data_IF_402812571870
#
_entry.id   IF_402812571870
#
_cell.length_a   1.000
_cell.length_b   1.000
_cell.length_c   1.000
_cell.angle_alpha   90.00
_cell.angle_beta   90.00
_cell.angle_gamma   90.00
#
_symmetry.space_group_name_H-M   'P 1'
#
loop_
_entity.id
_entity.type
_entity.pdbx_description
1 polymer ?
#
# COMPACT_ATOMS: atom_id res chain seq x y z
N UNK A 1 14.26 5.28 17.10
CA UNK A 1 12.64 6.00 17.31
C UNK A 1 12.16 6.44 16.36
N UNK A 2 12.80 7.25 15.91
CA UNK A 2 11.49 8.06 14.25
C UNK A 2 11.10 7.43 13.81
N UNK A 3 11.78 6.19 13.14
CA UNK A 3 10.98 5.05 12.52
C UNK A 3 10.09 4.67 12.84
N UNK A 4 9.94 4.08 13.99
CA UNK A 4 9.10 3.07 14.70
C UNK A 4 7.81 4.17 14.67
N UNK A 5 7.78 5.48 14.68
CA UNK A 5 6.92 6.28 15.46
C UNK A 5 6.06 6.23 13.78
N UNK A 6 7.05 6.73 12.66
CA UNK A 6 6.42 6.82 11.30
C UNK A 6 5.58 5.46 10.40
N UNK A 7 6.06 4.15 11.16
CA UNK A 7 5.59 3.26 11.24
C UNK A 7 4.04 3.35 11.92
N UNK A 8 4.08 3.02 12.93
CA UNK A 8 2.75 2.90 13.80
C UNK A 8 1.95 3.92 13.45
N UNK A 9 2.53 5.31 12.94
CA UNK A 9 1.77 6.42 12.20
C UNK A 9 0.70 5.67 10.69
N UNK A 10 1.44 4.97 9.85
CA UNK A 10 1.41 4.57 8.69
C UNK A 10 0.18 3.64 9.11
N UNK A 11 1.04 2.19 9.85
CA UNK A 11 -0.07 1.80 10.26
C UNK A 11 -1.28 1.76 10.65
N UNK A 12 -1.32 2.81 11.23
CA UNK A 12 -2.90 3.82 12.13
C UNK A 12 -3.78 4.21 11.05
N UNK A 13 -2.92 4.85 9.88
CA UNK A 13 -3.84 5.44 9.20
C UNK A 13 -4.39 4.37 8.75
N UNK A 14 -3.32 3.49 7.41
CA UNK A 14 -4.28 2.32 6.57
C UNK A 14 -4.93 1.81 7.31
N UNK A 15 -5.26 1.17 8.49
CA UNK A 15 -6.20 0.71 9.56
C UNK A 15 -7.03 1.68 10.11
N UNK A 16 -7.86 2.71 9.52
CA UNK A 16 -8.44 3.61 10.31
C UNK A 16 -8.55 3.65 11.26
N UNK A 17 -7.59 3.95 12.20
CA UNK A 17 -6.95 3.70 13.68
C UNK A 17 -7.87 2.90 14.45
N UNK A 18 -7.33 1.66 14.00
CA UNK A 18 -7.88 0.45 15.47
C UNK A 18 -7.47 0.28 16.26
N UNK A 19 -8.31 0.10 17.39
CA UNK A 19 -8.43 0.18 18.62
C UNK A 19 -6.97 -1.18 19.31
N UNK A 20 -6.20 -0.94 20.32
CA UNK A 20 -5.11 -1.36 20.66
C UNK A 20 -5.94 -3.22 21.23
N UNK A 21 -7.48 -3.55 21.05
CA UNK A 21 -7.58 -5.12 21.09
C UNK A 21 -7.53 -5.65 19.25
N UNK A 22 -7.94 -4.81 18.65
CA UNK A 22 -7.86 -5.13 17.45
C UNK A 22 -6.06 -5.09 16.34
N UNK A 23 -5.38 -4.00 17.21
CA UNK A 23 -3.70 -3.92 16.95
C UNK A 23 -3.45 -5.21 17.50
N UNK A 24 -3.45 -5.41 18.49
CA UNK A 24 -3.17 -6.85 19.49
C UNK A 24 -3.65 -8.90 18.49
N UNK A 25 -5.08 -8.50 17.94
CA UNK A 25 -5.05 -9.36 16.60
C UNK A 25 -4.15 -9.21 15.68
N UNK A 26 -4.21 -7.90 14.77
CA UNK A 26 -3.57 -8.00 13.90
C UNK A 26 -1.99 -8.43 13.52
N UNK A 27 -1.34 -8.05 14.71
CA UNK A 27 0.37 -8.34 15.35
C UNK A 27 0.47 -9.22 15.92
N UNK A 28 -0.15 -10.22 16.00
CA UNK A 28 -0.25 -11.44 17.35
C UNK A 28 0.17 -10.98 18.55
N UNK A 29 0.02 -9.67 19.49
CA UNK A 29 0.72 -9.56 20.20
C UNK A 29 -0.57 -8.91 21.50
N UNK A 30 -0.79 -9.20 22.66
CA UNK A 30 -1.39 -8.97 23.60
C UNK A 30 -1.88 -7.25 23.47
N UNK A 31 -2.94 -6.87 23.80
CA UNK A 31 -3.91 -5.56 23.59
C UNK A 31 -2.76 -4.46 24.86
N UNK A 32 -2.39 -5.01 25.53
CA UNK A 32 -0.74 -4.65 26.75
C UNK A 32 -0.06 -4.15 25.94
N UNK A 33 0.62 -4.68 25.01
CA UNK A 33 2.09 -4.77 24.48
C UNK A 33 1.75 -3.29 23.54
N UNK A 34 0.41 -4.18 22.48
CA UNK A 34 -0.06 -2.86 21.83
C UNK A 34 -0.14 -1.56 22.54
N UNK A 35 -0.88 -1.06 23.27
CA UNK A 35 -0.94 0.11 23.91
C UNK A 35 1.03 0.61 24.40
N UNK A 36 1.58 -0.60 24.79
CA UNK A 36 2.63 0.19 25.28
C UNK A 36 3.70 0.54 24.33
N UNK A 37 3.51 -0.09 22.79
CA UNK A 37 4.21 0.44 21.84
C UNK A 37 3.77 1.81 21.43
N UNK A 38 2.60 2.01 21.32
CA UNK A 38 1.74 3.28 20.66
C UNK A 38 2.26 4.64 21.44
N UNK A 39 2.38 4.40 23.07
CA UNK A 39 3.09 5.38 23.93
C UNK A 39 4.23 5.36 24.44
N UNK A 40 5.00 4.79 23.04
CA UNK A 40 6.99 4.68 22.59
C UNK A 40 7.51 3.98 23.70
N UNK A 41 6.92 2.99 23.77
CA UNK A 41 8.05 1.78 24.25
C UNK A 41 8.39 1.15 23.17
N UNK A 42 9.60 0.62 23.55
CA UNK A 42 10.69 0.31 22.20
C UNK A 42 10.11 -0.95 21.74
N UNK A 43 9.53 -1.26 20.45
CA UNK A 43 8.84 -2.23 19.38
C UNK A 43 10.26 -3.66 18.86
N UNK A 44 10.04 -5.02 19.81
CA UNK A 44 11.02 -6.03 19.72
C UNK A 44 11.04 -6.09 17.76
N UNK A 45 12.36 -6.50 17.84
CA UNK A 45 12.23 -6.85 15.90
C UNK A 45 11.08 -7.44 15.37
N UNK A 46 10.66 -8.31 15.86
CA UNK A 46 9.64 -9.56 15.68
C UNK A 46 8.43 -8.41 15.18
N UNK A 47 7.49 -7.63 16.36
CA UNK A 47 6.58 -6.87 16.23
C UNK A 47 7.08 -5.55 15.13
N UNK A 48 7.75 -5.43 14.67
CA UNK A 48 8.44 -4.16 13.79
C UNK A 48 7.80 -4.87 12.21
N UNK A 49 8.60 -6.08 11.98
CA UNK A 49 8.32 -6.45 11.01
C UNK A 49 7.12 -7.20 10.70
N UNK A 50 6.51 -7.77 11.59
CA UNK A 50 5.27 -7.88 11.46
C UNK A 50 3.85 -7.04 11.27
N UNK A 51 4.31 -5.43 11.35
CA UNK A 51 3.58 -4.28 11.38
C UNK A 51 3.81 -4.13 10.21
N UNK A 52 5.58 -3.89 9.86
CA UNK A 52 5.96 -3.67 8.14
C UNK A 52 5.01 -4.34 6.91
N UNK A 53 5.00 -5.99 7.29
CA UNK A 53 4.42 -6.69 6.22
C UNK A 53 3.02 -6.63 5.99
N UNK A 54 2.78 -6.22 6.91
CA UNK A 54 1.00 -5.84 7.22
C UNK A 54 0.83 -4.52 6.34
N UNK A 55 1.16 -3.77 6.63
CA UNK A 55 1.59 -2.27 5.68
C UNK A 55 2.00 -2.57 4.27
N UNK A 56 2.62 -3.06 3.94
CA UNK A 56 3.19 -3.73 2.78
C UNK A 56 2.09 -4.38 2.01
N UNK A 57 1.61 -5.62 2.21
CA UNK A 57 0.30 -5.69 1.79
C UNK A 57 -0.68 -4.56 1.76
N UNK A 58 -1.23 -3.98 2.35
CA UNK A 58 -1.82 -3.12 2.20
C UNK A 58 -2.07 -2.19 1.71
N UNK A 59 -0.56 -1.65 1.43
CA UNK A 59 -0.26 -0.71 0.08
C UNK A 59 -0.02 -1.28 -0.97
N UNK A 60 0.11 -2.67 -1.42
CA UNK A 60 1.14 -2.99 -2.50
C UNK A 60 2.05 -3.03 -2.54
N UNK A 61 2.66 -2.31 -1.87
CA UNK A 61 4.18 -2.12 -2.23
C UNK A 61 4.97 -3.02 -2.12
N UNK A 62 4.59 -4.15 -1.51
CA UNK A 62 6.16 -5.24 -1.32
C UNK A 62 6.09 -6.45 -3.18
N UNK A 63 5.18 -6.50 -4.22
CA UNK A 63 5.16 -7.53 -4.40
C UNK A 63 5.75 -6.57 -6.48
N UNK A 64 5.14 -5.87 -6.49
CA UNK A 64 5.84 -4.95 -7.19
C UNK A 64 6.25 -3.99 -7.44
N UNK A 65 6.91 -3.47 -6.69
CA UNK A 65 8.20 -2.78 -6.36
C UNK A 65 9.21 -3.81 -6.29
N UNK A 66 9.32 -4.77 -5.57
CA UNK A 66 10.68 -5.52 -5.59
C UNK A 66 10.46 -6.42 -7.09
N UNK A 67 9.48 -6.42 -7.60
CA UNK A 67 9.51 -7.02 -9.36
C UNK A 67 10.49 -6.32 -10.26
N UNK A 68 9.63 -4.49 -10.11
CA UNK A 68 10.07 -3.52 -10.54
C UNK A 68 11.40 -3.24 -10.38
N UNK A 69 12.09 -3.43 -9.26
CA UNK A 69 13.15 -3.22 -8.60
C UNK A 69 14.26 -4.30 -9.42
N UNK A 70 13.70 -5.64 -9.71
CA UNK A 70 14.27 -6.38 -9.86
C UNK A 70 14.63 -6.76 -11.06
N UNK A 71 13.34 -6.08 -11.92
CA UNK A 71 13.09 -5.55 -13.98
C UNK A 71 14.75 -4.91 -14.00
N UNK A 72 14.44 -3.93 -13.30
CA UNK A 72 15.40 -2.66 -13.38
C UNK A 72 17.01 -2.95 -13.61
N UNK A 73 16.90 -4.18 -12.30
CA UNK A 73 18.62 -4.83 -12.30
C UNK A 73 19.00 -5.76 -13.28
N UNK A 74 17.78 -6.30 -13.84
CA UNK A 74 18.27 -7.86 -14.76
C UNK A 74 17.73 -7.46 -16.15
N UNK A 75 16.81 -6.78 -16.33
CA UNK A 75 16.34 -6.60 -17.69
C UNK A 75 17.15 -5.65 -18.94
N UNK A 76 17.36 -6.09 -19.82
CA UNK A 76 18.05 -4.76 -20.80
C UNK A 76 16.71 -3.96 -20.96
N UNK A 77 17.89 -2.23 -21.90
CA UNK A 77 16.86 -1.57 -21.05
C UNK A 77 15.50 -0.99 -22.22
N UNK A 78 15.60 -1.88 -23.44
CA UNK A 78 14.92 -2.28 -24.39
C UNK A 78 13.61 -2.72 -23.97
N UNK A 79 13.61 -4.05 -23.14
CA UNK A 79 12.60 -4.75 -22.23
C UNK A 79 11.96 -3.39 -21.35
N UNK A 80 12.58 -3.09 -20.57
CA UNK A 80 12.06 -2.12 -20.00
C UNK A 80 10.94 -0.89 -20.22
N UNK A 81 11.86 -0.51 -21.41
CA UNK A 81 10.82 0.51 -22.46
C UNK A 81 9.45 -0.01 -22.91
N UNK A 82 9.55 -1.33 -23.65
CA UNK A 82 8.52 -2.50 -23.72
C UNK A 82 7.08 -2.40 -22.65
N UNK A 83 7.76 -2.73 -21.27
CA UNK A 83 7.01 -3.05 -20.20
C UNK A 83 6.42 -1.42 -20.03
N UNK A 84 7.43 -0.29 -20.00
CA UNK A 84 6.65 0.86 -19.55
C UNK A 84 5.30 1.78 -20.32
N UNK A 85 5.72 0.89 -22.04
CA UNK A 85 4.56 1.14 -23.09
C UNK A 85 3.51 0.28 -22.68
N UNK A 86 3.59 -0.45 -22.39
CA UNK A 86 2.02 -0.92 -22.26
C UNK A 86 1.76 -0.86 -20.93
N UNK A 87 2.64 -0.38 -20.17
CA UNK A 87 1.48 0.16 -18.84
C UNK A 87 0.96 1.93 -18.90
N UNK A 88 1.69 2.79 -20.07
CA UNK A 88 0.96 3.58 -20.44
C UNK A 88 -0.10 3.44 -21.40
N UNK A 89 -0.05 2.44 -21.94
CA UNK A 89 -1.04 1.97 -22.94
C UNK A 89 -2.61 1.82 -22.48
N UNK A 90 -2.67 0.70 -20.97
CA UNK A 90 -3.50 0.37 -20.41
C UNK A 90 -4.07 1.48 -19.58
N UNK A 91 -3.13 2.81 -19.37
CA UNK A 91 -3.49 3.55 -18.52
C UNK A 91 -4.40 4.58 -19.42
N UNK A 92 -3.76 4.58 -20.54
CA UNK A 92 -4.36 5.87 -21.44
C UNK A 92 -5.96 4.71 -21.66
N UNK A 93 -6.21 3.61 -22.02
CA UNK A 93 -7.25 3.35 -22.58
C UNK A 93 -8.14 3.30 -21.41
N UNK A 94 -7.35 3.14 -19.83
CA UNK A 94 -8.67 3.15 -18.70
C UNK A 94 -8.59 4.70 -18.84
N UNK A 95 -8.10 5.60 -18.88
CA UNK A 95 -8.76 6.98 -18.72
C UNK A 95 -9.44 7.29 -19.56
N UNK A 96 -9.74 6.69 -21.13
CA UNK A 96 -10.89 6.40 -22.24
C UNK A 96 -11.87 6.43 -21.78
N UNK A 97 -11.54 5.13 -21.13
CA UNK A 97 -13.25 4.24 -20.79
C UNK A 97 -13.85 4.85 -19.19
N UNK A 98 -13.05 5.79 -18.50
CA UNK A 98 -13.55 6.38 -17.21
C UNK A 98 -14.33 7.67 -17.40
N UNK A 99 -13.30 8.35 -18.62
CA UNK A 99 -14.21 9.63 -19.23
C UNK A 99 -15.90 9.08 -20.27
N UNK A 100 -15.43 8.36 -20.82
CA UNK A 100 -16.72 7.78 -21.20
C UNK A 100 -18.18 7.20 -20.56
N UNK A 101 -18.02 7.21 -19.02
CA UNK A 101 -18.67 6.82 -18.38
C UNK A 101 -19.35 8.04 -17.54
N UNK A 102 -19.17 8.97 -17.93
CA UNK A 102 -19.52 10.69 -17.44
C UNK A 102 -20.43 11.07 -18.31
N UNK A 103 -19.84 10.69 -19.60
CA UNK A 103 -20.50 11.31 -20.73
C UNK A 103 -21.93 10.87 -21.16
N UNK A 104 -22.07 9.91 -20.72
CA UNK A 104 -23.72 8.49 -21.22
C UNK A 104 -24.28 8.63 -19.88
N UNK A 105 -23.98 9.43 -19.11
CA UNK A 105 -24.52 9.78 -17.63
C UNK A 105 -25.57 11.57 -18.67
N UNK A 106 -24.77 12.45 -19.16
CA UNK A 106 -25.00 13.37 -19.27
C UNK A 106 -26.20 12.87 -20.61
N UNK A 107 -25.59 12.53 -21.16
CA UNK A 107 -27.07 12.21 -22.76
C UNK A 107 -27.96 11.73 -22.77
N UNK A 108 -28.55 11.13 -20.87
CA UNK A 108 -29.86 10.14 -20.43
C UNK A 108 -30.68 11.13 -20.17
N UNK A 109 -30.06 12.66 -20.08
CA UNK A 109 -31.04 13.29 -18.86
C UNK A 109 -31.58 14.86 -19.89
N UNK A 110 -31.38 14.19 -21.42
CA UNK A 110 -31.52 15.55 -22.55
C UNK A 110 -32.86 15.21 -23.26
N UNK A 111 -33.08 14.44 -23.09
CA UNK A 111 -34.27 13.30 -23.88
C UNK A 111 -35.45 13.40 -23.67
#
# INVERSE_FOLDING_TARGET
MKEQIDLIKMFRELYKNPSYSRMGSLLQIQKTRAFRICNGHEMKLSEYLMMQDLINEKTGKSKLQALIDECLLKLPANKIDDISTRCQKYLTINSMLTQTADISITASFAS
#
